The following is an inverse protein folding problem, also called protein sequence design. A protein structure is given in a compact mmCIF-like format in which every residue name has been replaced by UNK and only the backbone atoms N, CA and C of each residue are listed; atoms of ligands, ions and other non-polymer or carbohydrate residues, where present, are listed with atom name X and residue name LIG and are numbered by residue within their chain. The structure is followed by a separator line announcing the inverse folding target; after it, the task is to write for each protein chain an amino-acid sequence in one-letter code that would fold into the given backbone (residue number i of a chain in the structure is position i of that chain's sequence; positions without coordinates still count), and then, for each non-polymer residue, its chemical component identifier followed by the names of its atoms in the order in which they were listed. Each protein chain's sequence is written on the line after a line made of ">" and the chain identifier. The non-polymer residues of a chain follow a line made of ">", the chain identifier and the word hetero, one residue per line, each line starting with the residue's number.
data_IF_600888098982
#
_entry.id   IF_600888098982
#
_cell.length_a   1.000
_cell.length_b   1.000
_cell.length_c   1.000
_cell.angle_alpha   90.00
_cell.angle_beta   90.00
_cell.angle_gamma   90.00
#
_symmetry.space_group_name_H-M   'P 1'
#
loop_
_entity.id
_entity.type
_entity.pdbx_description
1 polymer ?
#
# COMPACT_ATOMS: atom_id res chain seq x y z
N UNK A 1 -59.29 16.17 11.24
CA UNK A 1 -58.23 17.57 11.77
C UNK A 1 -56.86 16.88 11.15
N UNK A 2 -56.41 17.20 9.96
CA UNK A 2 -54.94 17.11 9.31
C UNK A 2 -54.01 17.99 9.75
N UNK A 3 -53.00 16.99 10.29
CA UNK A 3 -51.84 17.41 10.82
C UNK A 3 -50.82 16.67 9.18
N UNK A 4 -50.02 17.92 8.42
CA UNK A 4 -48.96 17.73 7.43
C UNK A 4 -47.74 16.75 9.02
N UNK A 5 -47.43 16.02 8.57
CA UNK A 5 -45.78 15.89 9.02
C UNK A 5 -44.75 16.43 8.11
N UNK A 6 -44.16 17.39 8.51
CA UNK A 6 -42.96 17.80 7.38
C UNK A 6 -41.84 17.35 7.49
N UNK A 7 -41.40 16.68 6.94
CA UNK A 7 -40.36 16.38 6.40
C UNK A 7 -38.82 17.10 6.15
N UNK A 8 -38.07 17.07 7.58
CA UNK A 8 -36.72 17.55 7.22
C UNK A 8 -35.84 16.74 6.82
N UNK A 9 -35.58 17.83 5.60
CA UNK A 9 -34.36 17.08 4.98
C UNK A 9 -33.20 17.54 5.87
N UNK A 10 -32.46 16.64 6.15
CA UNK A 10 -31.23 15.92 6.53
C UNK A 10 -29.80 16.98 5.46
N UNK A 11 -29.63 17.62 6.00
CA UNK A 11 -28.22 17.92 5.42
C UNK A 11 -27.49 16.63 4.90
N UNK A 12 -26.43 16.63 4.17
CA UNK A 12 -25.48 15.67 3.75
C UNK A 12 -24.16 15.75 4.85
N UNK A 13 -24.21 14.58 5.80
CA UNK A 13 -23.12 14.34 6.60
C UNK A 13 -21.92 14.73 6.03
N UNK A 14 -20.83 15.67 6.88
CA UNK A 14 -19.82 15.65 6.61
C UNK A 14 -19.35 13.63 6.76
N UNK A 15 -18.16 13.72 6.07
CA UNK A 15 -17.88 12.27 5.91
C UNK A 15 -17.09 12.44 7.17
N UNK A 16 -17.42 11.09 8.09
CA UNK A 16 -16.49 10.65 9.07
C UNK A 16 -14.81 11.08 9.03
N UNK A 17 -14.68 12.16 9.20
CA UNK A 17 -12.97 12.22 10.06
C UNK A 17 -12.87 11.32 10.75
N UNK A 18 -12.10 10.21 9.87
CA UNK A 18 -11.82 8.97 11.03
C UNK A 18 -10.87 9.12 11.56
N UNK A 19 -10.79 10.01 12.76
CA UNK A 19 -9.71 10.20 14.01
C UNK A 19 -9.87 9.36 15.05
N UNK A 20 -8.71 8.62 15.02
CA UNK A 20 -9.26 7.58 16.11
C UNK A 20 -8.10 6.80 16.31
N UNK A 21 -8.05 5.52 17.05
CA UNK A 21 -6.58 5.00 17.90
C UNK A 21 -7.15 3.40 17.48
N UNK A 22 -6.09 2.98 16.94
CA UNK A 22 -5.97 1.50 16.49
C UNK A 22 -4.90 1.15 16.84
N UNK A 23 -4.97 -0.71 17.87
CA UNK A 23 -3.77 -1.06 17.85
C UNK A 23 -3.08 -1.74 16.33
N UNK A 24 -1.76 -1.86 16.80
CA UNK A 24 -0.72 -2.19 15.61
C UNK A 24 -1.19 -3.68 15.48
N UNK A 25 -1.61 -3.80 13.93
CA UNK A 25 -1.78 -5.21 13.61
C UNK A 25 -0.59 -6.18 13.96
N UNK A 26 -0.69 -7.65 14.40
CA UNK A 26 0.34 -8.31 14.84
C UNK A 26 1.80 -8.20 13.60
N UNK A 27 1.50 -7.68 12.48
CA UNK A 27 2.37 -7.89 11.54
C UNK A 27 3.22 -6.43 11.67
N UNK A 28 2.41 -5.42 12.05
CA UNK A 28 3.10 -4.40 12.51
C UNK A 28 4.10 -4.28 13.82
N UNK A 29 3.23 -4.82 14.74
CA UNK A 29 4.21 -5.20 15.94
C UNK A 29 5.54 -5.87 15.69
N UNK A 30 5.12 -7.25 15.11
CA UNK A 30 6.79 -7.85 14.48
C UNK A 30 7.31 -7.03 13.88
N UNK A 31 7.49 -6.25 13.06
CA UNK A 31 7.95 -5.66 12.14
C UNK A 31 9.07 -4.54 13.07
N UNK A 32 7.56 -3.69 13.98
CA UNK A 32 8.86 -2.67 14.95
C UNK A 32 9.47 -3.46 16.39
N UNK A 33 8.89 -4.87 16.43
CA UNK A 33 10.82 -5.55 17.33
C UNK A 33 11.50 -5.51 16.75
N UNK A 34 11.15 -6.60 15.68
CA UNK A 34 12.42 -6.76 14.87
C UNK A 34 13.05 -5.72 14.11
N UNK A 35 12.67 -5.03 14.10
CA UNK A 35 13.71 -3.57 13.58
C UNK A 35 15.02 -3.11 14.22
N UNK A 36 16.21 -3.17 13.53
CA UNK A 36 17.27 -2.89 14.12
C UNK A 36 17.73 -1.33 13.08
N UNK A 37 18.47 -0.27 13.98
CA UNK A 37 19.11 0.69 13.60
C UNK A 37 19.77 0.61 12.31
N UNK A 38 20.52 -0.26 12.09
CA UNK A 38 20.97 -0.34 11.11
C UNK A 38 20.35 -0.66 9.87
N UNK A 39 19.08 -1.58 10.24
CA UNK A 39 18.38 -1.55 8.63
C UNK A 39 17.12 -1.27 8.33
N UNK A 40 17.12 0.03 8.04
CA UNK A 40 15.46 0.84 7.81
C UNK A 40 14.74 0.15 7.27
N UNK A 41 13.70 -0.54 7.76
CA UNK A 41 12.53 -0.53 6.90
C UNK A 41 11.25 0.19 6.19
N UNK A 42 12.51 0.47 4.89
CA UNK A 42 11.88 1.16 3.87
C UNK A 42 11.46 0.32 2.78
N UNK A 43 10.25 0.79 2.04
CA UNK A 43 10.33 0.31 0.73
C UNK A 43 10.43 1.47 -0.17
N UNK A 44 11.04 1.80 -1.60
CA UNK A 44 11.49 2.35 -2.40
C UNK A 44 10.88 1.53 -3.69
N UNK A 45 10.24 2.96 -4.11
CA UNK A 45 9.63 2.88 -5.71
C UNK A 45 10.31 4.41 -6.56
N UNK A 46 10.72 3.91 -7.93
CA UNK A 46 11.14 5.09 -9.06
C UNK A 46 9.91 5.16 -9.76
N UNK A 47 9.59 6.37 -9.75
CA UNK A 47 8.39 6.34 -11.10
C UNK A 47 9.12 7.75 -11.69
N UNK A 48 9.48 7.35 -13.45
CA UNK A 48 10.06 8.06 -14.38
C UNK A 48 9.27 8.80 -15.03
N UNK A 49 8.98 10.23 -15.09
CA UNK A 49 8.41 11.10 -15.93
C UNK A 49 8.98 11.72 -16.58
N UNK A 50 8.59 12.04 -18.19
CA UNK A 50 8.91 12.75 -19.26
C UNK A 50 9.28 14.37 -18.78
N UNK A 51 8.77 15.13 -18.15
CA UNK A 51 8.44 15.93 -18.13
C UNK A 51 8.62 16.57 -15.84
N UNK A 52 9.22 17.36 -15.88
CA UNK A 52 8.92 17.95 -14.50
C UNK A 52 7.21 18.20 -14.31
N UNK A 53 6.74 17.47 -13.15
CA UNK A 53 5.34 17.75 -12.54
C UNK A 53 5.79 18.83 -11.67
N UNK A 54 4.17 19.79 -11.99
CA UNK A 54 4.14 21.23 -11.53
C UNK A 54 4.02 20.78 -9.57
N UNK A 55 5.14 21.69 -9.06
CA UNK A 55 5.14 21.59 -7.57
C UNK A 55 3.49 21.01 -6.96
N UNK A 56 2.58 22.26 -7.10
CA UNK A 56 1.47 22.71 -6.72
C UNK A 56 0.63 21.91 -6.52
N UNK A 57 0.29 21.58 -8.12
CA UNK A 57 -0.45 20.63 -8.59
C UNK A 57 -0.16 19.37 -8.16
N UNK A 58 1.13 18.82 -8.14
CA UNK A 58 1.33 17.95 -7.37
C UNK A 58 0.97 17.07 -6.10
N UNK A 59 1.24 18.14 -4.81
CA UNK A 59 0.97 18.74 -3.62
C UNK A 59 -0.28 18.49 -3.70
N UNK A 60 -1.45 19.06 -4.24
CA UNK A 60 -2.93 18.98 -4.15
C UNK A 60 -3.30 17.40 -4.51
N UNK A 61 -2.79 17.04 -5.70
CA UNK A 61 -3.02 15.76 -5.92
C UNK A 61 -2.59 14.25 -5.29
N UNK A 62 -1.63 14.82 -4.44
CA UNK A 62 -0.99 14.10 -3.25
C UNK A 62 -1.87 13.86 -2.55
N UNK A 63 -2.04 15.02 -1.70
CA UNK A 63 -3.03 15.71 -0.62
C UNK A 63 -4.15 15.18 -0.92
N UNK A 64 -4.81 15.31 -1.68
CA UNK A 64 -6.19 14.87 -1.77
C UNK A 64 -6.08 13.11 -2.12
N UNK A 65 -5.16 12.20 -2.70
CA UNK A 65 -4.96 11.01 -2.54
C UNK A 65 -5.06 10.56 -1.26
N UNK A 66 -4.14 11.10 -0.53
CA UNK A 66 -4.18 11.05 0.91
C UNK A 66 -5.67 10.52 1.75
N UNK A 67 -6.11 11.71 1.55
CA UNK A 67 -7.48 12.01 1.97
C UNK A 67 -8.51 10.73 1.51
N UNK A 68 -8.05 9.98 0.51
CA UNK A 68 -9.39 9.38 0.07
C UNK A 68 -8.85 7.90 0.17
N UNK A 69 -7.93 7.73 0.84
CA UNK A 69 -7.07 6.56 1.38
C UNK A 69 -6.85 6.80 3.08
N UNK A 70 -7.46 6.94 3.67
CA UNK A 70 -7.27 7.65 5.05
C UNK A 70 -6.33 6.68 6.18
N UNK A 71 -6.39 5.38 5.40
CA UNK A 71 -5.34 4.58 6.30
C UNK A 71 -3.76 4.66 6.43
N UNK A 72 -3.27 5.54 4.88
CA UNK A 72 -2.13 5.99 5.21
C UNK A 72 -2.01 7.78 6.17
N UNK A 73 -2.80 8.19 6.12
CA UNK A 73 -2.84 8.91 7.29
C UNK A 73 -3.09 8.93 8.88
N UNK A 74 -1.87 7.80 9.77
CA UNK A 74 -1.30 6.87 10.42
C UNK A 74 -0.10 7.76 11.12
N UNK A 75 0.27 7.79 11.92
CA UNK A 75 1.14 7.71 13.22
C UNK A 75 0.88 6.56 14.43
N UNK A 76 2.37 6.52 14.88
CA UNK A 76 2.59 5.57 16.14
C UNK A 76 2.22 6.58 17.38
N UNK A 77 1.50 6.47 18.66
CA UNK A 77 1.26 7.20 19.18
C UNK A 77 2.88 7.01 20.22
N UNK A 78 3.03 8.27 20.87
CA UNK A 78 4.34 8.17 21.64
C UNK A 78 4.29 6.82 22.97
N UNK A 79 5.21 5.59 22.91
CA UNK A 79 5.43 4.67 22.98
C UNK A 79 6.67 4.42 24.70
N UNK A 80 6.21 4.45 26.13
CA UNK A 80 7.09 4.36 27.23
C UNK A 80 7.54 2.94 27.67
N UNK A 81 8.58 2.98 28.15
CA UNK A 81 8.93 1.91 28.16
C UNK A 81 8.26 0.79 28.69
N UNK A 82 7.23 0.64 29.40
CA UNK A 82 6.21 -0.25 30.03
C UNK A 82 5.28 -0.98 29.05
N UNK A 83 4.95 0.08 28.20
CA UNK A 83 3.82 -0.30 27.12
C UNK A 83 4.46 -1.42 26.33
N UNK A 84 3.57 -2.83 26.17
CA UNK A 84 3.53 -3.89 25.75
C UNK A 84 2.99 -4.39 24.65
N UNK A 85 2.51 -3.32 24.15
CA UNK A 85 1.97 -2.69 22.61
C UNK A 85 2.06 -1.51 22.04
N UNK A 86 2.19 -1.39 21.05
CA UNK A 86 1.68 -0.07 19.80
C UNK A 86 0.49 0.15 19.60
N UNK A 87 0.55 1.65 19.07
CA UNK A 87 -1.04 1.67 18.55
C UNK A 87 -0.92 2.98 17.30
N UNK A 88 -1.55 2.57 16.65
CA UNK A 88 -1.67 4.02 15.46
C UNK A 88 -2.91 4.83 15.88
N UNK A 89 -2.51 6.31 15.84
CA UNK A 89 -2.99 7.71 15.81
C UNK A 89 -4.08 7.46 14.32
N UNK A 90 -4.76 7.59 13.94
CA UNK A 90 -5.19 8.28 12.64
C UNK A 90 -5.40 9.32 12.83
N UNK A 91 -4.69 10.37 12.00
CA UNK A 91 -4.45 11.55 11.74
C UNK A 91 -5.79 12.31 11.37
N UNK A 92 -6.40 11.92 10.01
CA UNK A 92 -7.07 12.30 8.98
C UNK A 92 -6.79 13.27 8.03
N UNK A 93 -5.50 14.00 8.55
CA UNK A 93 -4.54 14.77 7.77
C UNK A 93 -3.15 14.75 7.73
N UNK A 94 -2.44 15.27 6.76
CA UNK A 94 -0.65 14.97 7.11
C UNK A 94 -0.46 15.90 8.30
N UNK A 95 0.38 15.31 8.87
CA UNK A 95 1.47 16.54 9.99
C UNK A 95 2.65 17.32 8.95
N UNK A 96 3.06 16.26 7.80
CA UNK A 96 3.79 16.99 7.33
C UNK A 96 4.20 16.99 6.12
N UNK A 97 4.73 17.72 4.89
CA UNK A 97 4.46 17.78 3.43
C UNK A 97 5.29 16.67 2.77
N UNK A 98 4.50 15.75 2.79
CA UNK A 98 5.27 14.51 2.14
C UNK A 98 5.58 14.71 0.59
N UNK A 99 5.48 15.73 -0.35
CA UNK A 99 6.29 16.31 -1.48
C UNK A 99 7.49 16.88 -1.49
N UNK A 100 9.04 17.21 -1.67
CA UNK A 100 9.88 17.64 -1.70
C UNK A 100 10.29 17.94 -3.23
N UNK A 101 11.05 19.18 -3.57
CA UNK A 101 12.16 19.42 -4.74
C UNK A 101 13.22 19.40 -3.96
N UNK A 102 14.32 18.50 -3.38
CA UNK A 102 15.69 18.39 -2.91
C UNK A 102 16.88 18.59 -3.92
N UNK A 103 16.68 18.52 -4.80
CA UNK A 103 17.62 18.80 -6.18
C UNK A 103 18.62 18.06 -5.86
N UNK A 104 19.67 18.04 -6.30
CA UNK A 104 20.96 16.88 -6.22
C UNK A 104 20.64 16.16 -7.01
N UNK A 105 21.29 14.62 -7.33
CA UNK A 105 21.46 13.82 -8.06
C UNK A 105 20.14 12.67 -7.21
N UNK A 106 19.93 11.86 -8.63
CA UNK A 106 18.92 10.31 -8.22
C UNK A 106 20.19 9.04 -7.49
N UNK A 107 21.28 9.46 -7.19
CA UNK A 107 21.81 8.41 -6.45
C UNK A 107 22.06 8.89 -5.29
N UNK A 108 21.98 10.05 -5.02
CA UNK A 108 21.85 10.87 -3.64
C UNK A 108 20.74 10.60 -3.32
N UNK A 109 19.62 10.46 -3.94
CA UNK A 109 17.84 10.47 -3.22
C UNK A 109 17.95 8.45 -3.41
N UNK A 110 19.02 8.29 -3.67
CA UNK A 110 18.67 6.70 -3.76
C UNK A 110 19.04 6.17 -2.68
N UNK A 111 20.42 7.03 -2.13
CA UNK A 111 21.14 6.63 -0.69
C UNK A 111 20.63 7.46 0.07
N UNK A 112 19.26 8.33 -0.14
CA UNK A 112 18.97 8.98 1.16
C UNK A 112 17.15 8.20 1.27
N UNK A 113 17.04 7.46 0.72
CA UNK A 113 15.67 6.55 0.59
C UNK A 113 16.02 4.86 1.24
N UNK A 114 17.53 4.46 0.77
CA UNK A 114 17.66 3.56 1.76
C UNK A 114 18.44 3.27 2.98
N UNK A 115 18.54 4.91 3.44
CA UNK A 115 19.04 5.04 4.46
C UNK A 115 18.09 5.65 5.76
N UNK A 116 17.30 6.52 5.67
CA UNK A 116 16.54 7.53 6.02
C UNK A 116 14.63 7.07 5.85
N UNK A 117 14.58 5.98 6.87
CA UNK A 117 13.29 5.74 6.61
C UNK A 117 12.63 6.69 7.28
N UNK A 118 11.53 7.02 6.61
CA UNK A 118 10.14 8.31 6.78
C UNK A 118 9.46 7.74 8.24
N UNK A 119 9.78 8.76 9.24
CA UNK A 119 9.46 8.57 10.76
C UNK A 119 8.29 7.84 10.98
N UNK A 120 8.08 6.79 11.82
CA UNK A 120 6.31 7.50 12.66
C UNK A 120 5.66 8.04 13.49
N UNK A 121 6.50 8.82 13.89
CA UNK A 121 6.08 9.74 14.78
C UNK A 121 5.43 10.81 14.50
N UNK A 122 5.07 10.73 12.84
CA UNK A 122 4.42 11.72 11.68
C UNK A 122 3.76 11.33 10.78
N UNK A 123 2.18 11.82 10.89
CA UNK A 123 1.66 11.35 9.52
C UNK A 123 1.69 12.28 7.78
N UNK A 124 1.50 11.91 6.81
CA UNK A 124 1.93 9.95 6.64
C UNK A 124 3.63 9.59 6.77
N UNK A 125 3.64 8.47 6.84
CA UNK A 125 5.06 7.83 6.81
C UNK A 125 5.51 7.25 5.99
N UNK A 126 5.24 8.65 4.70
CA UNK A 126 6.02 8.53 3.46
C UNK A 126 6.40 9.62 2.85
N UNK A 127 7.44 10.06 2.15
CA UNK A 127 8.46 10.17 1.27
C UNK A 127 8.42 10.65 0.21
N UNK A 128 8.19 11.82 -1.06
CA UNK A 128 8.14 11.59 -2.25
C UNK A 128 9.18 13.00 -2.60
N UNK A 129 9.81 12.37 -3.17
CA UNK A 129 11.50 13.31 -3.20
C UNK A 129 11.24 13.53 -4.92
N UNK A 130 11.12 14.71 -5.59
CA UNK A 130 10.87 15.15 -7.03
C UNK A 130 12.47 15.79 -8.02
N UNK A 131 12.92 14.59 -8.36
CA UNK A 131 14.80 14.44 -8.92
C UNK A 131 14.50 14.49 -10.10
N UNK A 132 15.96 15.61 -10.78
CA UNK A 132 16.10 15.55 -12.34
C UNK A 132 16.85 14.72 -12.05
N UNK A 133 16.47 13.87 -13.71
CA UNK A 133 17.97 12.66 -14.11
C UNK A 133 18.05 12.61 -15.26
N UNK A 134 18.76 13.16 -16.23
CA UNK A 134 19.29 13.16 -17.51
C UNK A 134 18.42 13.49 -18.50
N UNK A 135 17.25 14.92 -17.96
CA UNK A 135 16.84 15.72 -18.63
C UNK A 135 15.56 15.08 -18.56
N UNK A 136 15.34 14.10 -17.90
CA UNK A 136 13.66 13.26 -17.23
C UNK A 136 13.45 14.02 -15.45
N UNK A 137 12.45 13.35 -15.11
CA UNK A 137 12.28 13.92 -13.72
C UNK A 137 11.79 12.25 -13.12
N UNK A 138 12.35 11.58 -11.82
CA UNK A 138 11.98 10.95 -10.78
C UNK A 138 11.07 11.11 -9.40
N UNK A 139 9.78 10.72 -9.77
CA UNK A 139 9.50 10.55 -8.48
C UNK A 139 10.34 9.83 -7.43
N UNK A 140 10.50 9.55 -6.65
CA UNK A 140 11.38 8.62 -5.69
C UNK A 140 10.52 8.76 -4.30
N UNK A 141 10.01 7.32 -4.19
CA UNK A 141 8.65 7.28 -3.36
C UNK A 141 9.41 6.07 -2.36
N UNK A 142 9.54 6.65 -1.07
CA UNK A 142 10.29 6.12 0.13
C UNK A 142 9.02 6.13 1.04
N UNK A 143 8.32 4.98 1.48
CA UNK A 143 7.19 4.56 2.71
C UNK A 143 8.20 3.67 3.76
N UNK A 144 7.64 3.85 4.95
CA UNK A 144 7.47 2.98 5.80
C UNK A 144 6.91 1.83 6.15
N UNK A 145 7.86 0.49 5.85
CA UNK A 145 7.32 -0.95 5.80
C UNK A 145 6.18 -1.51 6.78
N UNK A 146 6.70 -0.59 8.06
CA UNK A 146 5.95 -0.95 9.07
C UNK A 146 4.39 -0.09 9.09
N UNK A 147 4.18 1.15 8.75
CA UNK A 147 3.00 1.54 8.56
C UNK A 147 2.18 1.05 7.37
N UNK A 148 2.87 0.94 6.00
CA UNK A 148 2.12 0.83 4.78
C UNK A 148 3.02 -0.30 4.11
N UNK A 149 2.68 -0.80 3.52
CA UNK A 149 2.68 -1.73 1.91
C UNK A 149 2.97 -1.53 0.46
N UNK A 150 3.62 -2.21 -0.18
CA UNK A 150 3.96 -1.55 -1.65
C UNK A 150 2.62 -1.44 -2.60
N UNK A 151 1.64 -2.84 -2.13
CA UNK A 151 0.72 -2.63 -2.79
C UNK A 151 -0.21 -1.16 -2.57
N UNK A 152 -1.00 -0.87 -1.45
CA UNK A 152 -1.65 0.01 -0.89
C UNK A 152 -1.36 1.22 -0.95
N UNK A 153 0.66 1.44 -1.55
CA UNK A 153 1.84 2.45 -1.73
C UNK A 153 1.10 2.72 -3.24
N UNK A 154 1.24 1.96 -3.33
CA UNK A 154 0.40 1.72 -5.43
C UNK A 154 -0.79 2.28 -5.56
N UNK A 155 -1.40 1.87 -4.67
CA UNK A 155 -3.16 1.96 -4.77
C UNK A 155 -3.55 3.71 -4.51
N UNK A 156 -2.32 4.60 -3.46
CA UNK A 156 -2.17 5.71 -3.18
C UNK A 156 -2.11 6.72 -4.50
N UNK A 157 -0.72 6.22 -5.13
CA UNK A 157 0.25 6.98 -5.77
C UNK A 157 -0.88 6.58 -7.20
N UNK A 158 -1.63 5.45 -7.40
CA UNK A 158 -2.60 5.82 -8.98
C UNK A 158 -3.79 6.81 -8.46
N UNK A 159 -4.12 7.03 -7.57
CA UNK A 159 -5.32 8.08 -7.19
C UNK A 159 -4.58 9.39 -7.35
N UNK A 160 -3.51 9.63 -6.76
CA UNK A 160 -2.59 10.62 -7.08
C UNK A 160 -2.20 11.28 -8.81
N UNK A 161 -2.03 10.10 -9.59
CA UNK A 161 -1.74 10.12 -10.57
C UNK A 161 -3.21 10.32 -11.60
N UNK A 162 -4.25 10.27 -11.00
CA UNK A 162 -5.52 10.31 -11.27
C UNK A 162 -6.22 12.07 -11.19
N UNK A 163 -5.80 12.37 -9.81
CA UNK A 163 -6.14 13.25 -9.55
C UNK A 163 -5.23 14.54 -10.19
N UNK A 164 -3.89 14.20 -10.39
CA UNK A 164 -2.89 15.13 -11.21
C UNK A 164 -3.34 14.96 -12.91
N UNK A 165 -3.20 14.10 -13.01
CA UNK A 165 -3.78 13.86 -14.56
C UNK A 165 -4.71 14.57 -15.24
N UNK A 166 -6.00 14.33 -14.28
CA UNK A 166 -7.64 14.96 -14.48
C UNK A 166 -8.27 13.57 -15.70
N UNK A 167 -7.53 12.35 -15.53
CA UNK A 167 -8.19 11.74 -16.19
C UNK A 167 -8.08 10.15 -15.24
N UNK A 168 -9.36 9.43 -15.49
CA UNK A 168 -8.98 7.87 -15.24
C UNK A 168 -8.15 7.38 -15.22
N UNK A 169 -7.17 6.90 -14.10
CA UNK A 169 -6.09 6.11 -14.60
C UNK A 169 -6.33 4.64 -14.00
N UNK A 170 -7.74 4.31 -13.49
CA UNK A 170 -7.70 3.10 -12.91
C UNK A 170 -7.17 1.96 -13.98
N UNK A 171 -6.25 1.25 -13.02
CA UNK A 171 -5.70 -0.09 -13.75
C UNK A 171 -6.80 -0.93 -14.76
N UNK A 172 -6.50 -1.07 -15.70
CA UNK A 172 -6.94 -2.21 -16.56
C UNK A 172 -7.20 -3.51 -15.59
N UNK A 173 -8.26 -4.22 -16.56
CA UNK A 173 -8.42 -5.92 -15.71
C UNK A 173 -6.74 -6.47 -15.67
N UNK A 174 -6.44 -6.97 -15.11
CA UNK A 174 -5.38 -8.06 -14.89
C UNK A 174 -5.00 -8.65 -15.63
N UNK A 175 -4.27 -9.11 -17.04
CA UNK A 175 -4.76 -9.98 -17.84
C UNK A 175 -4.78 -11.46 -17.06
N UNK A 176 -5.97 -11.87 -17.72
CA UNK A 176 -6.59 -13.43 -17.72
C UNK A 176 -5.21 -14.32 -17.67
N UNK A 177 -4.78 -15.11 -16.79
CA UNK A 177 -3.99 -15.89 -17.70
C UNK A 177 -4.98 -16.96 -18.34
N UNK A 178 -5.17 -16.82 -19.94
CA UNK A 178 -6.03 -17.91 -20.52
C UNK A 178 -5.34 -19.14 -20.16
N UNK A 179 -5.90 -20.02 -19.36
CA UNK A 179 -5.56 -21.68 -19.13
C UNK A 179 -5.39 -22.13 -20.54
N UNK A 180 -3.84 -22.45 -20.31
CA UNK A 180 -3.41 -22.91 -21.51
C UNK A 180 -3.74 -24.59 -21.72
N UNK A 181 -4.70 -24.39 -22.79
CA UNK A 181 -5.02 -25.40 -23.40
C UNK A 181 -4.44 -26.55 -23.97
N UNK A 182 -4.14 -27.76 -23.96
CA UNK A 182 -2.85 -28.29 -24.03
C UNK A 182 -3.41 -28.68 -25.62
N UNK A 183 -2.00 -27.93 -25.93
CA UNK A 183 -1.70 -27.89 -27.50
C UNK A 183 -0.99 -29.28 -27.96
N UNK A 184 -2.14 -30.55 -27.84
CA UNK A 184 -1.51 -31.54 -28.66
C UNK A 184 -1.40 -31.42 -30.19
N UNK A 185 -0.41 -31.29 -30.57
CA UNK A 185 -0.36 -31.67 -31.74
C UNK A 185 -0.28 -32.96 -32.43
N UNK A 186 -0.18 -32.40 -33.97
CA UNK A 186 0.15 -33.74 -34.57
C UNK A 186 -0.25 -35.43 -34.46
N UNK A 187 -1.34 -35.79 -35.79
CA UNK A 187 -1.88 -37.11 -36.32
C UNK A 187 -1.43 -38.37 -35.83
N UNK A 188 -1.78 -38.85 -35.61
CA UNK A 188 -1.82 -40.67 -35.42
C UNK A 188 -2.92 -41.37 -35.37
N UNK A 189 -3.42 -42.35 -36.39
CA UNK A 189 -4.39 -43.13 -36.43
C UNK A 189 -4.01 -44.36 -35.36
N UNK A 190 -4.81 -45.02 -34.31
CA UNK A 190 -4.22 -45.94 -34.09
C UNK A 190 -5.53 -46.24 -32.46
N UNK A 191 -6.12 -47.48 -32.67
CA UNK A 191 -6.84 -47.88 -32.55
C UNK A 191 -6.16 -48.56 -30.62
N UNK A 192 -6.81 -49.05 -29.76
CA UNK A 192 -6.07 -49.59 -28.37
C UNK A 192 -6.68 -48.82 -26.70
N UNK A 193 -7.46 -48.85 -26.66
CA UNK A 193 -7.94 -48.91 -24.99
C UNK A 193 -6.96 -47.63 -23.83
N UNK A 194 -8.08 -46.97 -23.69
CA UNK A 194 -7.50 -46.12 -22.72
C UNK A 194 -7.29 -47.00 -20.86
N UNK A 195 -6.51 -47.44 -21.28
CA UNK A 195 -6.50 -47.59 -19.38
C UNK A 195 -6.32 -46.45 -18.42
N UNK A 196 -7.13 -46.56 -17.90
CA UNK A 196 -7.33 -45.11 -16.96
C UNK A 196 -6.28 -45.75 -15.39
N UNK A 197 -4.88 -45.62 -15.60
CA UNK A 197 -4.34 -45.48 -14.59
C UNK A 197 -4.77 -44.47 -13.46
N UNK A 198 -4.32 -44.97 -12.62
CA UNK A 198 -4.71 -44.11 -11.13
C UNK A 198 -4.31 -42.78 -11.07
N UNK A 199 -4.84 -41.75 -10.70
CA UNK A 199 -4.28 -40.21 -10.79
C UNK A 199 -3.10 -39.92 -10.18
N UNK A 200 -2.03 -39.58 -10.16
CA UNK A 200 -0.84 -39.04 -9.69
C UNK A 200 -1.19 -38.50 -8.80
N UNK A 201 -0.54 -39.58 -7.45
CA UNK A 201 -0.51 -38.76 -5.88
C UNK A 201 0.11 -37.69 -6.20
N UNK A 202 -0.02 -36.81 -4.54
CA UNK A 202 -0.25 -35.50 -5.08
C UNK A 202 1.64 -35.49 -4.58
N UNK A 203 2.13 -34.72 -5.65
CA UNK A 203 3.25 -34.09 -5.69
C UNK A 203 3.98 -33.97 -4.34
N UNK A 204 4.79 -34.99 -4.00
CA UNK A 204 5.61 -34.68 -2.80
C UNK A 204 6.35 -32.83 -3.08
N UNK A 205 6.11 -31.75 -2.46
CA UNK A 205 6.77 -30.77 -2.50
C UNK A 205 8.41 -31.22 -2.18
N UNK A 206 9.53 -30.71 -2.26
CA UNK A 206 10.40 -30.72 -1.56
C UNK A 206 10.98 -29.81 -0.75
N UNK A 207 10.04 -28.39 -0.22
CA UNK A 207 9.34 -27.76 1.03
C UNK A 207 9.30 -28.32 1.74
N UNK A 208 9.86 -28.02 2.90
CA UNK A 208 9.75 -28.03 4.37
C UNK A 208 8.41 -27.59 4.39
N UNK A 209 7.76 -28.39 5.08
CA UNK A 209 6.11 -27.50 5.40
C UNK A 209 5.88 -26.67 6.32
N UNK A 210 5.01 -25.32 5.58
CA UNK A 210 5.97 -24.22 5.99
C UNK A 210 5.03 -24.16 7.99
N UNK A 211 5.89 -22.90 8.43
CA UNK A 211 5.21 -23.16 9.99
C UNK A 211 3.93 -22.23 10.26
N UNK A 212 3.20 -22.87 10.38
CA UNK A 212 1.75 -22.51 10.84
C UNK A 212 1.69 -21.73 11.91
N UNK A 213 1.67 -20.31 11.72
CA UNK A 213 1.69 -19.36 13.47
C UNK A 213 0.44 -19.16 12.96
N UNK A 214 -0.27 -19.13 14.64
CA UNK A 214 -1.63 -19.37 15.22
C UNK A 214 -2.36 -18.08 14.85
N UNK A 215 -3.45 -18.44 14.81
CA UNK A 215 -4.52 -17.03 14.53
C UNK A 215 -4.41 -16.22 15.65
N UNK A 216 -4.41 -14.61 15.81
CA UNK A 216 -4.50 -13.86 17.13
C UNK A 216 -6.17 -14.19 16.91
N UNK A 217 -6.12 -14.82 18.18
CA UNK A 217 -7.48 -15.03 18.77
C UNK A 217 -7.66 -13.58 19.55
N UNK A 218 -6.95 -12.54 19.89
CA UNK A 218 -7.06 -11.36 20.80
C UNK A 218 -7.84 -10.46 20.19
N UNK A 219 -7.94 -10.21 18.83
CA UNK A 219 -8.78 -9.40 17.78
C UNK A 219 -9.18 -9.93 16.72
N UNK A 220 -10.49 -10.28 17.05
CA UNK A 220 -11.00 -11.11 16.01
C UNK A 220 -11.38 -9.86 14.98
N UNK A 221 -10.88 -8.97 14.08
CA UNK A 221 -11.26 -8.45 12.82
C UNK A 221 -10.39 -7.46 12.60
N UNK A 222 -8.50 -7.34 13.17
CA UNK A 222 -8.00 -6.52 12.81
C UNK A 222 -7.15 -6.61 11.17
N UNK A 223 -8.11 -6.55 10.31
CA UNK A 223 -7.74 -6.41 9.10
C UNK A 223 -5.82 -5.90 8.96
N UNK A 224 -4.88 -6.26 8.13
CA UNK A 224 -3.91 -5.58 8.50
C UNK A 224 -3.65 -4.29 7.60
N UNK A 225 -3.05 -3.92 7.30
CA UNK A 225 -2.74 -2.17 6.75
C UNK A 225 -3.12 -2.34 4.96
N UNK A 226 -3.13 -3.32 4.56
CA UNK A 226 -3.96 -3.94 3.61
C UNK A 226 -5.35 -3.56 3.42
N UNK A 227 -5.31 -2.39 2.70
CA UNK A 227 -6.63 -1.61 2.33
C UNK A 227 -7.75 -2.55 1.81
N UNK A 228 -9.09 -3.09 2.62
CA UNK A 228 -10.15 -3.72 2.31
C UNK A 228 -10.98 -2.91 2.42
#
# INVERSE_FOLDING_TARGET
>A
MTALQSARHGLPGRPPESTGTVPFPTVDEITRHCLTDDEPETVHIEIHLPHRPDPDRLRAAVGEALRRHPRILIRQEPTRWWHRRYTWRLTGTPDTDPVSYPGGTLEEGRRRALAECPPLDASPPVRIEVIEHEGRWVLLVTINHTALDGPACLRVLATAAELYGGADNSPAPPPVRTAAGGGAGGNGNGSGEEDAGPPPGPATSPWTRPARIAADTTHPGAAGNGMF
#
